data_IF_514217141051
#
_entry.id   IF_514217141051
#
_cell.length_a   1.000
_cell.length_b   1.000
_cell.length_c   1.000
_cell.angle_alpha   90.00
_cell.angle_beta   90.00
_cell.angle_gamma   90.00
#
_symmetry.space_group_name_H-M   'P 1'
#
loop_
_entity.id
_entity.type
_entity.pdbx_description
1 polymer ?
#
# COMPACT_ATOMS: atom_id res chain seq x y z
N UNK A 1 -7.94 5.38 -14.25
CA UNK A 1 -8.38 4.24 -13.78
C UNK A 1 -8.42 2.98 -14.82
N UNK A 2 -7.99 1.92 -13.79
CA UNK A 2 -7.76 0.44 -14.03
C UNK A 2 -8.90 -0.43 -14.91
N UNK A 3 -7.92 -0.98 -16.13
CA UNK A 3 -9.12 -1.75 -16.66
C UNK A 3 -8.48 -3.56 -16.20
N UNK A 4 -9.75 -4.17 -16.83
CA UNK A 4 -9.26 -5.87 -16.84
C UNK A 4 -8.17 -5.85 -17.58
N UNK A 5 -8.32 -5.75 -18.76
CA UNK A 5 -7.12 -5.42 -19.20
C UNK A 5 -6.04 -5.32 -19.58
N UNK A 6 -5.68 -3.79 -18.40
CA UNK A 6 -4.65 -3.73 -17.83
C UNK A 6 -4.03 -5.11 -16.79
N UNK A 7 -5.44 -5.73 -15.89
CA UNK A 7 -5.30 -6.93 -15.08
C UNK A 7 -4.70 -7.66 -15.42
N UNK A 8 -4.90 -8.12 -16.37
CA UNK A 8 -4.46 -9.62 -17.56
C UNK A 8 -3.28 -9.37 -18.34
N UNK A 9 -2.55 -8.37 -18.62
CA UNK A 9 -1.58 -8.44 -19.02
C UNK A 9 -0.29 -8.61 -18.20
N UNK A 10 0.04 -9.39 -17.55
CA UNK A 10 1.00 -9.84 -16.76
C UNK A 10 0.38 -11.16 -15.84
N UNK A 11 -0.13 -11.92 -16.43
CA UNK A 11 -0.54 -13.48 -16.41
C UNK A 11 -1.66 -14.18 -16.09
N UNK A 12 -1.97 -15.64 -16.07
CA UNK A 12 -3.17 -16.05 -16.52
C UNK A 12 -4.12 -15.50 -15.04
N UNK A 13 -5.58 -15.22 -15.41
CA UNK A 13 -6.58 -14.65 -14.81
C UNK A 13 -7.84 -14.58 -16.12
N UNK A 14 -8.64 -15.11 -15.28
CA UNK A 14 -10.03 -14.73 -16.20
C UNK A 14 -10.50 -13.77 -16.18
N UNK A 15 -11.11 -13.83 -17.00
CA UNK A 15 -12.03 -12.15 -17.20
C UNK A 15 -12.67 -11.35 -16.26
N UNK A 16 -13.69 -12.47 -15.50
CA UNK A 16 -14.48 -11.90 -14.64
C UNK A 16 -13.63 -11.42 -13.48
N UNK A 17 -12.46 -12.00 -12.63
CA UNK A 17 -11.73 -12.36 -11.78
C UNK A 17 -10.61 -10.87 -12.23
N UNK A 18 -10.38 -10.71 -13.69
CA UNK A 18 -9.33 -9.38 -14.05
C UNK A 18 -10.61 -8.23 -13.77
N UNK A 19 -12.08 -8.38 -14.05
CA UNK A 19 -13.04 -7.10 -14.09
C UNK A 19 -12.82 -7.07 -12.56
N UNK A 20 -12.97 -7.68 -11.25
CA UNK A 20 -13.32 -7.59 -10.14
C UNK A 20 -12.01 -6.90 -9.52
N UNK A 21 -11.58 -7.82 -9.70
CA UNK A 21 -10.25 -6.69 -9.18
C UNK A 21 -9.98 -5.37 -9.78
N UNK A 22 -10.14 -5.15 -10.88
CA UNK A 22 -10.09 -4.22 -11.69
C UNK A 22 -11.25 -2.53 -10.94
N UNK A 23 -12.32 -2.92 -10.80
CA UNK A 23 -13.26 -2.38 -10.51
C UNK A 23 -13.15 -2.26 -8.59
N UNK A 24 -12.65 -3.00 -7.64
CA UNK A 24 -12.30 -3.32 -6.57
C UNK A 24 -11.33 -2.34 -6.52
N UNK A 25 -10.19 -2.26 -7.38
CA UNK A 25 -9.08 -1.49 -7.28
C UNK A 25 -9.24 -0.02 -7.51
N UNK A 26 -10.44 0.52 -8.60
CA UNK A 26 -10.77 1.75 -8.42
C UNK A 26 -11.56 2.35 -7.84
N UNK A 27 -12.75 1.42 -6.76
CA UNK A 27 -13.29 1.99 -5.62
C UNK A 27 -12.14 2.03 -4.56
N UNK A 28 -11.09 1.26 -4.23
CA UNK A 28 -10.54 1.63 -2.94
C UNK A 28 -9.35 2.56 -3.94
N UNK A 29 -8.86 2.99 -4.79
CA UNK A 29 -7.96 3.56 -4.52
C UNK A 29 -8.21 5.04 -4.13
N UNK A 30 -8.90 5.91 -4.47
CA UNK A 30 -9.02 6.68 -3.90
C UNK A 30 -8.88 7.36 -2.28
N UNK A 31 -9.40 6.22 -1.90
CA UNK A 31 -9.09 6.19 -0.03
C UNK A 31 -7.95 5.87 0.25
N UNK A 32 -7.05 4.85 -1.00
CA UNK A 32 -5.67 4.52 -0.52
C UNK A 32 -4.58 5.88 -0.87
N UNK A 33 -5.36 6.32 -1.65
CA UNK A 33 -4.31 7.21 -1.86
C UNK A 33 -4.73 8.76 -0.90
N UNK A 34 -5.95 9.02 -0.32
CA UNK A 34 -5.69 10.22 0.66
C UNK A 34 -5.18 9.50 1.60
N UNK A 35 -5.62 8.46 2.18
CA UNK A 35 -4.93 7.98 3.64
C UNK A 35 -3.46 7.97 3.56
N UNK A 36 -2.39 7.67 2.70
CA UNK A 36 -1.17 7.71 2.66
C UNK A 36 -0.42 9.13 2.45
N UNK A 37 -1.25 9.96 1.25
CA UNK A 37 -1.32 11.45 1.35
C UNK A 37 -1.63 12.08 3.10
N UNK A 38 -2.05 11.73 3.46
CA UNK A 38 -2.69 12.44 5.10
C UNK A 38 -1.87 11.61 6.18
N UNK A 39 -1.08 9.96 5.76
CA UNK A 39 0.48 9.92 6.37
C UNK A 39 1.74 10.94 6.08
N UNK A 40 1.55 11.31 4.86
CA UNK A 40 2.95 11.66 4.36
C UNK A 40 2.98 13.13 4.81
N UNK A 41 1.94 14.06 5.08
CA UNK A 41 1.53 15.14 5.65
C UNK A 41 2.39 15.49 7.00
N UNK A 42 0.98 14.64 7.42
CA UNK A 42 1.55 14.12 9.34
C UNK A 42 2.90 14.05 9.45
N UNK A 43 3.58 13.00 8.66
CA UNK A 43 5.31 13.14 9.20
C UNK A 43 5.90 14.16 8.77
N UNK A 44 5.51 14.92 7.63
CA UNK A 44 6.11 16.13 7.61
C UNK A 44 6.29 17.28 8.64
N UNK A 45 4.75 17.44 8.99
CA UNK A 45 4.70 18.24 9.90
C UNK A 45 5.40 17.75 11.36
N UNK A 46 5.22 16.85 11.79
CA UNK A 46 5.59 16.14 12.75
C UNK A 46 7.72 16.61 12.38
N UNK A 47 7.94 16.22 11.55
CA UNK A 47 9.56 16.54 11.49
C UNK A 47 10.03 18.20 11.32
N UNK A 48 9.18 19.20 10.55
CA UNK A 48 8.63 20.47 10.94
C UNK A 48 8.63 21.29 11.91
N UNK A 49 8.05 20.44 13.04
CA UNK A 49 7.79 20.91 14.44
C UNK A 49 8.68 20.30 15.45
N UNK A 50 9.22 19.13 14.69
CA UNK A 50 10.38 18.51 15.64
C UNK A 50 10.21 18.01 16.75
N UNK A 51 8.70 17.16 16.71
CA UNK A 51 8.15 16.76 17.67
C UNK A 51 8.46 15.28 18.41
N UNK A 52 9.76 15.47 18.02
CA UNK A 52 10.31 13.83 18.85
C UNK A 52 11.41 14.68 20.20
N UNK A 53 11.17 16.12 20.06
CA UNK A 53 11.62 16.73 21.25
C UNK A 53 10.78 16.90 22.35
N UNK A 54 10.78 16.23 23.57
CA UNK A 54 9.87 16.37 24.86
C UNK A 54 10.29 17.59 25.97
N UNK A 55 9.56 18.44 26.06
CA UNK A 55 10.21 19.11 27.45
C UNK A 55 10.10 18.27 28.54
N UNK A 56 11.79 18.54 29.10
CA UNK A 56 12.26 17.32 30.35
C UNK A 56 11.52 17.59 31.36
N UNK A 57 10.51 19.00 31.17
CA UNK A 57 10.28 19.39 32.73
C UNK A 57 8.44 18.89 32.31
N UNK A 58 7.76 18.32 31.22
CA UNK A 58 6.65 17.73 31.37
C UNK A 58 6.21 16.61 32.08
N UNK A 59 5.30 16.69 32.56
CA UNK A 59 5.13 15.96 34.15
C UNK A 59 5.02 14.23 33.58
N UNK A 60 5.09 13.85 32.32
CA UNK A 60 4.92 12.31 31.18
C UNK A 60 5.98 12.04 30.46
N UNK A 61 7.26 12.86 30.83
CA UNK A 61 8.06 13.27 29.75
C UNK A 61 8.74 11.69 29.73
N UNK A 62 9.52 10.91 30.55
CA UNK A 62 9.35 9.60 30.35
C UNK A 62 8.43 8.70 29.89
N UNK A 63 7.13 8.84 29.98
CA UNK A 63 5.96 7.81 28.92
C UNK A 63 6.19 8.51 27.75
N UNK A 64 5.87 9.85 27.20
CA UNK A 64 5.53 10.52 26.17
C UNK A 64 7.33 10.15 25.15
N UNK A 65 8.45 10.01 25.56
CA UNK A 65 9.65 9.22 24.77
C UNK A 65 9.48 8.09 24.87
N UNK A 66 9.02 7.13 25.59
CA UNK A 66 8.68 6.07 24.78
C UNK A 66 7.74 5.21 23.74
N UNK A 67 7.05 6.47 23.94
CA UNK A 67 6.28 6.22 22.53
C UNK A 67 6.07 7.39 21.60
N UNK A 68 7.22 8.66 21.29
CA UNK A 68 7.72 9.01 20.33
C UNK A 68 8.36 8.57 19.65
N UNK A 69 8.12 8.94 18.59
CA UNK A 69 9.20 8.31 17.58
C UNK A 69 10.13 9.41 17.18
N UNK A 70 11.74 8.60 16.97
CA UNK A 70 12.52 9.48 16.82
C UNK A 70 12.96 10.70 15.18
N UNK A 71 13.38 11.51 15.38
CA UNK A 71 13.76 11.82 13.97
C UNK A 71 14.01 10.83 12.87
N UNK A 72 15.12 9.88 12.97
CA UNK A 72 15.50 9.00 11.77
C UNK A 72 14.31 7.95 11.87
N UNK A 73 13.62 7.36 12.56
CA UNK A 73 12.27 6.94 12.51
C UNK A 73 11.10 7.53 11.91
N UNK A 74 10.70 8.82 12.16
CA UNK A 74 10.31 9.77 11.43
C UNK A 74 10.66 10.26 10.01
N UNK A 75 12.11 10.07 9.75
CA UNK A 75 12.27 10.05 8.01
C UNK A 75 12.23 8.81 7.54
N UNK A 76 11.98 7.97 8.14
CA UNK A 76 12.03 6.61 7.50
C UNK A 76 10.92 6.43 7.11
N UNK A 77 9.74 6.82 8.18
CA UNK A 77 8.19 6.34 7.85
C UNK A 77 8.23 7.54 6.76
N UNK A 78 8.45 8.79 6.59
CA UNK A 78 7.83 9.61 5.38
C UNK A 78 8.24 9.12 4.36
N UNK A 79 9.72 9.06 4.15
CA UNK A 79 10.27 7.80 2.90
C UNK A 79 9.47 6.67 2.35
N UNK A 80 9.37 6.09 3.29
CA UNK A 80 8.47 5.05 2.74
C UNK A 80 7.12 5.05 2.67
N UNK A 81 6.10 6.09 2.80
CA UNK A 81 5.24 6.68 2.89
C UNK A 81 4.89 7.15 1.52
N UNK A 82 6.21 7.82 0.96
CA UNK A 82 6.22 8.47 -0.45
C UNK A 82 6.66 7.07 -1.59
N UNK A 83 7.61 6.34 -1.16
CA UNK A 83 7.92 5.05 -1.97
C UNK A 83 6.25 4.73 -2.09
N UNK A 84 5.41 4.45 -1.13
CA UNK A 84 3.99 3.48 -1.05
C UNK A 84 3.19 4.47 -2.03
N UNK A 85 3.39 5.57 -1.89
CA UNK A 85 2.40 6.35 -2.62
C UNK A 85 2.76 6.56 -4.34
N UNK A 86 4.07 6.31 -4.66
CA UNK A 86 4.68 6.43 -5.89
C UNK A 86 4.06 5.23 -6.61
N UNK A 87 4.34 3.88 -5.51
CA UNK A 87 3.70 2.20 -6.39
C UNK A 87 2.33 2.58 -6.54
N UNK A 88 1.76 2.73 -5.68
CA UNK A 88 0.22 3.01 -5.89
C UNK A 88 -0.09 3.39 -7.11
N UNK A 89 0.06 4.61 -7.24
CA UNK A 89 0.40 5.42 -8.09
C UNK A 89 0.53 4.74 -9.67
N UNK A 90 1.98 3.78 -9.90
CA UNK A 90 1.89 3.47 -11.16
C UNK A 90 1.31 2.15 -11.48
N UNK A 91 0.75 1.73 -10.33
CA UNK A 91 0.02 0.42 -10.45
C UNK A 91 -1.30 0.50 -10.87
N UNK A 92 -2.06 1.63 -10.56
CA UNK A 92 -3.36 2.84 -10.87
C UNK A 92 -3.53 2.93 -12.06
N UNK A 93 -2.10 3.18 -13.00
CA UNK A 93 -1.69 3.97 -14.12
C UNK A 93 -0.95 2.35 -15.13
N UNK A 94 -0.94 1.58 -14.29
CA UNK A 94 -0.11 -0.02 -15.01
C UNK A 94 0.84 0.30 -15.58
N UNK A 95 1.97 1.11 -15.13
CA UNK A 95 3.17 1.55 -14.63
C UNK A 95 4.52 1.52 -14.57
N UNK A 96 3.82 0.21 -13.27
CA UNK A 96 4.76 -0.55 -12.08
C UNK A 96 5.60 -0.94 -12.86
N UNK A 97 7.35 -1.45 -11.84
CA UNK A 97 8.04 -2.44 -12.23
C UNK A 97 8.40 -3.10 -11.43
N UNK A 98 8.39 -3.93 -10.98
CA UNK A 98 9.04 -4.94 -9.98
C UNK A 98 10.52 -5.02 -10.15
N UNK A 99 11.45 -5.04 -10.70
CA UNK A 99 12.83 -4.66 -11.37
C UNK A 99 12.62 -4.15 -12.50
N UNK A 100 14.15 -3.26 -12.47
CA UNK A 100 14.90 -2.52 -14.07
C UNK A 100 14.12 -3.34 -15.52
N UNK A 101 14.26 -4.32 -14.95
CA UNK A 101 14.41 -4.98 -16.49
C UNK A 101 12.61 -5.73 -16.74
N UNK A 102 11.90 -5.66 -15.71
CA UNK A 102 10.44 -6.35 -15.56
C UNK A 102 9.20 -4.69 -16.43
N UNK A 103 8.79 -5.45 -17.11
CA UNK A 103 7.52 -5.00 -18.22
C UNK A 103 6.58 -3.74 -17.11
N UNK A 104 6.32 -2.49 -17.60
CA UNK A 104 5.83 -1.80 -16.76
C UNK A 104 4.31 -2.88 -16.53
N UNK A 105 3.46 -2.47 -15.65
CA UNK A 105 1.68 -3.24 -15.54
C UNK A 105 1.55 -3.24 -14.46
N UNK A 106 0.44 -3.68 -14.35
CA UNK A 106 -0.77 -3.92 -13.08
C UNK A 106 -0.02 -5.58 -12.65
N UNK A 107 0.23 -5.73 -11.55
CA UNK A 107 0.94 -7.27 -11.36
C UNK A 107 0.15 -7.71 -9.93
N UNK A 108 -0.68 -8.72 -9.63
CA UNK A 108 -1.02 -8.72 -8.61
C UNK A 108 -0.71 -9.00 -7.06
N UNK A 109 0.85 -9.54 -7.45
CA UNK A 109 1.41 -9.42 -6.01
C UNK A 109 1.99 -8.44 -5.64
N UNK A 110 2.52 -7.11 -6.69
CA UNK A 110 2.85 -6.09 -6.29
C UNK A 110 1.48 -4.97 -5.98
N UNK A 111 0.23 -5.04 -6.11
CA UNK A 111 -0.79 -4.64 -5.90
C UNK A 111 -1.42 -5.24 -4.65
N UNK A 112 -0.92 -6.49 -4.20
CA UNK A 112 -1.60 -7.40 -2.56
C UNK A 112 -0.37 -6.72 -1.49
N UNK A 113 0.72 -6.57 -2.23
CA UNK A 113 2.28 -6.07 -1.51
C UNK A 113 1.94 -4.45 -1.07
N UNK A 114 0.92 -3.70 -2.04
CA UNK A 114 0.81 -1.85 -1.54
C UNK A 114 -0.05 -2.02 -0.68
N UNK A 115 -1.27 -2.55 -0.82
CA UNK A 115 -1.96 -2.80 0.21
C UNK A 115 -2.07 -3.26 1.13
N UNK A 116 -1.33 -4.24 1.15
CA UNK A 116 -0.90 -4.64 2.62
C UNK A 116 -0.04 -3.41 3.63
N UNK A 117 1.07 -2.87 2.79
CA UNK A 117 1.64 -2.13 3.51
C UNK A 117 0.66 -1.05 3.88
N UNK A 118 -0.02 -0.54 3.02
CA UNK A 118 -1.17 0.69 3.01
C UNK A 118 -1.65 0.41 4.32
N UNK A 119 -2.40 -1.11 4.68
CA UNK A 119 -2.84 -1.56 6.32
C UNK A 119 -2.19 -1.40 7.01
N UNK A 120 -1.24 -1.56 6.91
CA UNK A 120 -0.14 -1.32 8.08
C UNK A 120 0.10 -0.28 8.61
N UNK A 121 -0.56 0.89 7.79
CA UNK A 121 -0.23 2.43 8.11
C UNK A 121 -1.81 3.05 8.42
N UNK A 122 -3.02 1.89 8.18
CA UNK A 122 -3.55 2.43 8.57
C UNK A 122 -4.41 2.61 10.08
N UNK A 123 -5.28 3.22 10.60
CA UNK A 123 -5.75 3.51 11.87
C UNK A 123 -7.35 2.77 11.62
N UNK A 124 -7.85 1.92 12.80
CA UNK A 124 -9.53 1.94 12.51
C UNK A 124 -10.28 3.53 12.29
N UNK A 125 -9.66 4.35 12.55
CA UNK A 125 -10.39 5.68 12.49
C UNK A 125 -10.82 6.00 10.96
N UNK A 126 -9.32 5.70 9.99
CA UNK A 126 -9.93 5.81 8.75
C UNK A 126 -10.89 5.92 7.73
N UNK A 127 -11.43 6.77 7.34
CA UNK A 127 -12.52 6.55 6.76
C UNK A 127 -12.85 5.97 5.35
N UNK A 128 -13.76 4.68 4.87
CA UNK A 128 -13.51 4.09 3.49
C UNK A 128 -12.40 2.71 3.45
N UNK A 129 -11.98 2.12 4.84
CA UNK A 129 -11.31 1.41 5.09
C UNK A 129 -11.98 0.02 4.24
N UNK A 130 -13.28 -0.26 4.45
CA UNK A 130 -14.61 -1.17 4.15
C UNK A 130 -13.44 -1.31 2.77
N UNK A 131 -13.65 -0.86 1.38
CA UNK A 131 -13.39 -0.77 0.62
C UNK A 131 -11.88 -1.60 0.06
N UNK A 132 -10.77 -1.37 0.91
CA UNK A 132 -9.37 -1.14 0.93
C UNK A 132 -9.25 -2.98 1.28
N UNK A 133 -9.76 -3.20 2.33
CA UNK A 133 -10.02 -4.27 2.99
C UNK A 133 -10.96 -5.15 2.13
N UNK A 134 -11.97 -5.52 1.68
CA UNK A 134 -12.14 -6.25 0.28
C UNK A 134 -11.45 -5.99 -0.99
N UNK A 135 -10.82 -5.41 -1.15
CA UNK A 135 -9.67 -5.50 -1.82
C UNK A 135 -8.40 -6.07 -1.61
N UNK A 136 -8.44 -6.09 -0.27
CA UNK A 136 -6.93 -6.90 -0.10
C UNK A 136 -7.60 -8.32 0.06
N UNK A 137 -8.53 -8.84 0.36
CA UNK A 137 -9.04 -10.58 0.56
C UNK A 137 -9.00 -10.69 -0.99
N UNK A 138 -9.45 -10.38 -1.79
CA UNK A 138 -9.28 -10.41 -3.32
C UNK A 138 -8.45 -10.44 -4.36
N UNK A 139 -7.04 -9.53 -3.45
CA UNK A 139 -5.72 -9.42 -3.99
C UNK A 139 -5.36 -10.68 -3.65
N UNK A 140 -5.58 -11.05 -1.85
CA UNK A 140 -5.26 -12.27 -1.28
C UNK A 140 -5.41 -13.64 -1.94
N UNK A 141 -6.57 -13.95 -2.46
CA UNK A 141 -6.93 -14.76 -3.10
C UNK A 141 -6.47 -15.34 -4.41
N UNK A 142 -6.12 -14.18 -5.03
CA UNK A 142 -6.31 -13.98 -6.64
C UNK A 142 -4.09 -14.50 -6.68
N UNK A 143 -3.32 -14.00 -5.51
CA UNK A 143 -2.33 -14.27 -4.99
C UNK A 143 -1.85 -15.46 -4.90
N UNK A 144 -2.79 -16.45 -4.11
CA UNK A 144 -2.64 -17.87 -3.72
C UNK A 144 -3.22 -18.75 -4.92
N UNK A 145 -4.20 -18.02 -5.87
CA UNK A 145 -4.54 -19.12 -7.23
C UNK A 145 -3.40 -18.65 -7.87
N UNK A 146 -2.76 -18.02 -8.05
CA UNK A 146 -1.33 -17.85 -8.65
C UNK A 146 -0.35 -18.56 -8.60
N UNK A 147 0.19 -18.82 -6.60
CA UNK A 147 1.11 -19.80 -6.14
C UNK A 147 0.52 -21.20 -6.89
N UNK A 148 -0.69 -21.10 -6.45
CA UNK A 148 -1.43 -22.69 -7.19
C UNK A 148 -1.19 -22.94 -8.44
N UNK A 149 -0.91 -22.21 -9.33
CA UNK A 149 -0.76 -22.34 -10.97
C UNK A 149 0.79 -22.83 -10.94
N UNK A 150 1.87 -21.79 -10.35
CA UNK A 150 3.28 -21.69 -10.43
C UNK A 150 3.29 -23.05 -9.65
N UNK A 151 2.99 -23.54 -8.72
CA UNK A 151 3.44 -24.98 -8.40
C UNK A 151 3.17 -26.24 -8.54
N UNK A 152 1.52 -26.35 -9.60
CA UNK A 152 1.70 -27.23 -10.31
C UNK A 152 1.73 -27.32 -11.90
N UNK A 153 2.67 -26.16 -12.38
CA UNK A 153 3.49 -26.25 -13.31
C UNK A 153 5.29 -26.94 -12.94
N UNK A 154 5.86 -26.27 -11.89
CA UNK A 154 6.66 -27.50 -11.69
C UNK A 154 7.12 -28.66 -10.84
N UNK A 155 5.57 -29.21 -10.92
CA UNK A 155 5.34 -30.49 -10.80
C UNK A 155 5.36 -31.29 -12.02
N UNK A 156 4.70 -31.12 -12.58
CA UNK A 156 5.11 -31.59 -13.94
C UNK A 156 6.59 -32.08 -14.55
#
# INVERSE_FOLDING_TARGET
MLTAATVRAHGEIDDDAATRIADSWNAAYPVMRAIVTARIDGYRRQIRDEAWRIDPNHPHADALRAYTPTEPQLRRRLKNAEELRLVLGQLDRGTHRACTRSPGGFTRRAAYTAVRALLDRTSSNDEGLSAVYRLAAELADAVDDLHRHLRALHAA
#
